data_IF_365465387451
#
_entry.id   IF_365465387451
#
_cell.length_a   1.000
_cell.length_b   1.000
_cell.length_c   1.000
_cell.angle_alpha   90.00
_cell.angle_beta   90.00
_cell.angle_gamma   90.00
#
_symmetry.space_group_name_H-M   'P 1'
#
loop_
_entity.id
_entity.type
_entity.pdbx_description
1 polymer ?
#
# COMPACT_ATOMS: atom_id res chain seq x y z
N UNK A 1 -30.46 63.10 3.01
CA UNK A 1 -30.82 62.07 3.44
C UNK A 1 -29.95 60.79 3.53
N UNK A 2 -29.23 60.62 3.86
CA UNK A 2 -29.18 58.61 4.51
C UNK A 2 -28.39 58.80 5.80
N UNK A 3 -28.72 58.25 6.73
CA UNK A 3 -29.16 58.14 8.01
C UNK A 3 -27.36 58.36 8.58
N UNK A 4 -26.86 58.89 9.78
CA UNK A 4 -26.04 58.17 10.52
C UNK A 4 -25.66 57.01 11.18
N UNK A 5 -26.96 56.04 11.05
CA UNK A 5 -27.57 55.21 11.54
C UNK A 5 -26.57 54.09 10.84
N UNK A 6 -26.03 54.39 9.62
CA UNK A 6 -25.24 53.78 8.69
C UNK A 6 -23.64 53.35 8.85
N UNK A 7 -23.00 54.66 9.72
CA UNK A 7 -21.60 54.61 9.53
C UNK A 7 -21.12 54.40 11.21
N UNK A 8 -22.15 54.37 12.00
CA UNK A 8 -22.07 53.46 13.51
C UNK A 8 -22.06 52.13 12.99
N UNK A 9 -23.01 51.16 12.66
CA UNK A 9 -22.85 49.99 12.26
C UNK A 9 -22.02 49.26 11.58
N UNK A 10 -20.56 50.31 10.39
CA UNK A 10 -20.07 49.55 10.01
C UNK A 10 -18.63 49.76 11.15
N UNK A 11 -18.72 50.72 11.68
CA UNK A 11 -17.48 50.95 12.91
C UNK A 11 -17.95 50.08 14.58
N UNK A 12 -19.09 49.66 14.72
CA UNK A 12 -19.50 48.53 15.61
C UNK A 12 -19.21 47.39 14.72
N UNK A 13 -19.55 46.86 13.78
CA UNK A 13 -19.06 45.64 13.12
C UNK A 13 -17.61 45.24 13.11
N UNK A 14 -16.63 46.62 12.86
CA UNK A 14 -15.27 46.59 12.81
C UNK A 14 -14.84 46.20 14.21
N UNK A 15 -15.41 46.72 15.08
CA UNK A 15 -14.63 46.87 16.67
C UNK A 15 -15.17 45.60 17.28
N UNK A 16 -16.20 44.97 16.81
CA UNK A 16 -16.56 43.42 17.36
C UNK A 16 -15.79 42.27 16.86
N UNK A 17 -15.24 42.52 15.86
CA UNK A 17 -14.36 41.82 15.29
C UNK A 17 -12.82 41.31 15.73
N UNK A 18 -12.43 42.16 16.45
CA UNK A 18 -11.19 42.24 16.95
C UNK A 18 -10.91 41.82 18.55
N UNK A 19 -11.96 41.77 19.27
CA UNK A 19 -11.45 40.72 20.76
C UNK A 19 -11.99 39.53 20.40
N UNK A 20 -13.32 38.88 19.55
CA UNK A 20 -13.83 38.24 19.77
C UNK A 20 -12.25 37.03 18.82
N UNK A 21 -12.45 37.65 17.63
CA UNK A 21 -11.52 36.66 16.71
C UNK A 21 -9.88 36.69 17.19
N UNK A 22 -9.71 37.48 18.23
CA UNK A 22 -8.30 37.30 18.57
C UNK A 22 -8.61 36.20 19.79
N UNK A 23 -9.75 36.17 20.71
CA UNK A 23 -9.52 35.64 21.61
C UNK A 23 -9.39 33.48 20.92
N UNK A 24 -10.05 33.92 19.73
CA UNK A 24 -10.31 32.45 19.11
C UNK A 24 -8.66 32.42 18.54
N UNK A 25 -7.72 33.18 18.23
CA UNK A 25 -6.46 33.08 18.12
C UNK A 25 -5.99 32.57 19.26
N UNK A 26 -6.05 33.07 20.19
CA UNK A 26 -5.18 32.87 21.32
C UNK A 26 -5.84 31.18 21.93
N UNK A 27 -6.53 30.75 21.62
CA UNK A 27 -7.76 29.76 22.58
C UNK A 27 -7.14 28.80 21.05
N UNK A 28 -7.27 28.91 19.75
CA UNK A 28 -6.30 28.06 18.73
C UNK A 28 -5.25 27.64 19.23
N UNK A 29 -4.19 28.69 19.59
CA UNK A 29 -2.77 28.48 20.31
C UNK A 29 -2.67 27.78 21.45
N UNK A 30 -3.08 28.16 22.17
CA UNK A 30 -2.99 27.14 23.46
C UNK A 30 -3.76 25.78 23.20
N UNK A 31 -4.76 25.67 22.19
CA UNK A 31 -4.72 24.17 21.91
C UNK A 31 -3.61 23.51 21.30
N UNK A 32 -2.83 24.81 20.05
CA UNK A 32 -2.36 23.45 19.23
C UNK A 32 -0.53 23.60 20.40
N UNK A 33 -0.46 24.41 21.11
CA UNK A 33 0.61 24.19 22.32
C UNK A 33 0.29 22.59 23.03
N UNK A 34 -0.74 23.10 23.62
CA UNK A 34 -1.62 21.82 24.40
C UNK A 34 -1.34 20.21 23.68
N UNK A 35 -1.56 20.34 22.54
CA UNK A 35 -1.27 19.51 21.15
C UNK A 35 0.14 19.18 20.73
N UNK A 36 0.73 19.59 20.95
CA UNK A 36 2.22 19.98 20.85
C UNK A 36 2.45 19.05 22.11
N UNK A 37 2.78 19.67 23.24
CA UNK A 37 3.20 18.93 24.63
C UNK A 37 2.20 17.95 24.71
N UNK A 38 1.68 17.19 24.59
CA UNK A 38 1.13 16.31 24.35
C UNK A 38 2.33 15.25 24.01
N UNK A 39 3.40 14.61 24.59
CA UNK A 39 4.51 14.03 24.80
C UNK A 39 4.36 13.29 23.09
N UNK A 40 5.15 13.74 22.85
CA UNK A 40 5.46 12.52 21.34
C UNK A 40 5.57 10.76 21.80
N UNK A 41 5.15 10.12 21.09
CA UNK A 41 4.51 8.73 21.39
C UNK A 41 6.05 8.49 22.28
N UNK A 42 6.64 7.64 23.23
CA UNK A 42 7.81 7.35 23.69
C UNK A 42 8.39 6.99 22.26
N UNK A 43 9.43 7.59 22.41
CA UNK A 43 10.25 7.39 20.77
C UNK A 43 11.44 6.26 21.25
N UNK A 44 11.01 4.68 21.17
CA UNK A 44 12.26 4.07 21.50
C UNK A 44 13.28 4.29 20.46
N UNK A 45 15.04 4.11 20.92
CA UNK A 45 16.06 4.30 20.18
C UNK A 45 16.07 3.11 19.34
N UNK A 46 16.77 3.05 18.16
CA UNK A 46 16.87 1.92 17.46
C UNK A 46 16.95 0.66 18.15
N UNK A 47 18.31 0.88 19.17
CA UNK A 47 18.84 -0.30 20.22
C UNK A 47 17.83 -0.60 21.00
N UNK A 48 16.99 -0.19 21.51
CA UNK A 48 16.04 -0.56 22.30
C UNK A 48 14.85 -1.72 21.56
N UNK A 49 14.46 -0.82 20.36
CA UNK A 49 13.61 -1.88 19.39
C UNK A 49 14.19 -3.03 19.16
N UNK A 50 15.70 -3.16 18.86
CA UNK A 50 16.32 -4.19 18.32
C UNK A 50 16.55 -5.38 19.05
N UNK A 51 16.88 -5.00 20.56
CA UNK A 51 16.96 -5.35 22.03
C UNK A 51 15.29 -6.17 22.20
N UNK A 52 14.20 -5.30 22.24
CA UNK A 52 13.23 -5.99 22.66
C UNK A 52 12.92 -6.97 21.14
N UNK A 53 12.73 -6.64 20.53
CA UNK A 53 12.65 -7.43 18.88
C UNK A 53 13.30 -8.78 19.23
N UNK A 54 14.98 -8.89 19.74
CA UNK A 54 15.41 -9.96 19.68
C UNK A 54 15.18 -10.79 21.06
N UNK A 55 14.32 -10.18 22.87
CA UNK A 55 13.57 -10.28 23.30
C UNK A 55 12.62 -11.28 22.67
N UNK A 56 12.04 -11.22 22.24
CA UNK A 56 10.61 -11.13 21.50
C UNK A 56 10.75 -12.85 21.07
N UNK A 57 12.04 -12.73 20.19
CA UNK A 57 12.18 -14.11 19.66
C UNK A 57 12.97 -15.02 20.36
N UNK A 58 13.83 -14.49 21.59
CA UNK A 58 13.76 -15.50 22.79
C UNK A 58 12.76 -16.23 23.30
N UNK A 59 12.06 -15.46 23.28
CA UNK A 59 10.58 -15.64 23.62
C UNK A 59 9.51 -16.95 22.81
N UNK A 60 10.16 -16.70 21.91
CA UNK A 60 9.15 -17.88 20.72
C UNK A 60 7.97 -16.84 20.62
N UNK A 61 8.17 -15.22 20.70
CA UNK A 61 6.30 -15.11 20.44
C UNK A 61 6.64 -14.57 18.77
N UNK A 62 7.64 -14.47 18.49
CA UNK A 62 8.05 -14.16 17.02
C UNK A 62 8.33 -15.30 16.14
N UNK A 63 9.11 -16.45 16.28
CA UNK A 63 9.26 -17.42 15.38
C UNK A 63 8.59 -17.31 14.10
N UNK A 64 8.11 -16.89 13.99
CA UNK A 64 6.62 -17.43 12.37
C UNK A 64 6.63 -16.38 11.90
N UNK A 65 6.66 -15.05 12.25
CA UNK A 65 6.15 -14.13 12.09
C UNK A 65 7.31 -13.07 10.84
N UNK A 66 8.05 -13.02 11.99
CA UNK A 66 9.23 -11.62 11.06
C UNK A 66 10.55 -12.46 10.14
N UNK A 67 10.56 -11.77 8.97
CA UNK A 67 11.38 -12.14 8.13
C UNK A 67 12.32 -11.31 8.21
N UNK A 68 13.49 -11.46 6.99
CA UNK A 68 14.57 -10.24 7.08
C UNK A 68 14.48 -10.21 5.58
N UNK A 69 14.67 -8.55 5.50
CA UNK A 69 15.41 -8.12 3.89
C UNK A 69 16.86 -8.76 3.47
N UNK A 70 17.43 -9.07 2.13
CA UNK A 70 18.28 -9.73 1.51
C UNK A 70 19.52 -9.12 2.23
N UNK A 71 19.71 -7.68 3.04
CA UNK A 71 20.42 -6.75 3.27
C UNK A 71 20.45 -7.25 5.10
N UNK A 72 19.61 -7.94 5.73
CA UNK A 72 19.90 -7.83 6.95
C UNK A 72 19.63 -7.08 7.84
N UNK A 73 19.17 -6.08 7.25
CA UNK A 73 19.28 -4.91 7.90
C UNK A 73 17.59 -4.42 8.06
N UNK A 74 16.69 -5.15 7.80
CA UNK A 74 15.21 -4.64 8.00
C UNK A 74 14.29 -6.20 8.63
N UNK A 75 13.51 -5.68 9.43
CA UNK A 75 12.29 -6.93 9.88
C UNK A 75 10.96 -6.90 8.75
N UNK A 76 10.86 -7.93 8.27
CA UNK A 76 9.89 -7.83 7.26
C UNK A 76 8.78 -8.49 8.46
N UNK A 77 7.19 -7.97 7.93
CA UNK A 77 6.27 -9.69 8.67
C UNK A 77 5.81 -10.07 7.38
N UNK A 78 5.16 -11.12 7.69
CA UNK A 78 4.64 -12.01 6.59
C UNK A 78 3.31 -11.09 6.38
N UNK A 79 2.63 -10.28 6.85
CA UNK A 79 1.24 -9.83 6.39
C UNK A 79 1.79 -8.58 5.97
N UNK A 80 2.92 -8.24 5.77
CA UNK A 80 3.79 -6.71 5.43
C UNK A 80 3.70 -7.41 3.96
N UNK A 81 4.59 -8.45 3.75
CA UNK A 81 4.97 -9.08 2.36
C UNK A 81 3.63 -9.34 1.19
N UNK A 82 2.69 -10.14 2.34
CA UNK A 82 1.63 -10.59 1.35
C UNK A 82 0.58 -9.19 0.45
N UNK A 83 0.76 -7.99 1.57
CA UNK A 83 0.25 -6.82 0.62
C UNK A 83 1.24 -6.26 0.00
N UNK A 84 2.53 -6.19 -0.39
CA UNK A 84 3.81 -5.77 -0.86
C UNK A 84 3.46 -6.54 -2.02
N UNK A 85 3.36 -8.49 -2.07
CA UNK A 85 3.49 -8.69 -3.35
C UNK A 85 1.79 -8.40 -4.33
N UNK A 86 0.89 -8.37 -3.45
CA UNK A 86 -0.40 -7.98 -3.94
C UNK A 86 -0.73 -6.65 -5.05
N UNK A 87 0.23 -5.98 -4.23
CA UNK A 87 0.49 -4.48 -4.66
C UNK A 87 1.49 -4.33 -5.67
N UNK A 88 2.22 -5.27 -6.04
CA UNK A 88 3.35 -5.57 -6.88
C UNK A 88 2.59 -5.67 -8.05
N UNK A 89 1.79 -6.91 -7.98
CA UNK A 89 1.07 -7.77 -9.10
C UNK A 89 0.04 -7.05 -9.72
N UNK A 90 -0.16 -5.77 -8.92
CA UNK A 90 -1.79 -5.11 -9.22
C UNK A 90 -0.97 -4.25 -10.25
N UNK A 91 0.43 -3.49 -10.01
CA UNK A 91 1.46 -2.62 -10.50
C UNK A 91 1.81 -2.82 -11.61
N UNK A 92 1.85 -4.42 -11.94
CA UNK A 92 2.91 -4.67 -12.85
C UNK A 92 1.64 -5.74 -14.44
N UNK A 93 0.49 -5.11 -14.06
CA UNK A 93 -0.77 -5.54 -14.93
C UNK A 93 -1.04 -7.09 -14.57
N UNK A 94 -1.27 -7.43 -13.57
CA UNK A 94 -2.03 -8.46 -13.26
C UNK A 94 -0.95 -10.05 -13.38
N UNK A 95 0.19 -9.55 -13.90
CA UNK A 95 1.09 -11.03 -14.25
C UNK A 95 2.09 -10.90 -13.03
N UNK A 96 3.02 -11.43 -12.64
CA UNK A 96 4.51 -11.24 -12.01
C UNK A 96 4.91 -13.01 -11.63
N UNK A 97 6.03 -13.01 -12.20
CA UNK A 97 6.98 -13.85 -12.15
C UNK A 97 7.98 -14.12 -10.70
N UNK A 98 7.37 -14.90 -9.77
CA UNK A 98 8.07 -14.88 -8.74
C UNK A 98 9.40 -14.17 -8.21
N UNK A 99 10.07 -14.39 -9.38
CA UNK A 99 11.73 -14.49 -9.04
C UNK A 99 11.64 -13.10 -9.55
N UNK A 100 10.65 -12.56 -9.80
CA UNK A 100 10.91 -10.44 -10.04
C UNK A 100 10.24 -9.88 -8.63
N UNK A 101 10.08 -10.91 -8.21
CA UNK A 101 9.30 -9.84 -6.87
C UNK A 101 10.48 -9.76 -5.54
N UNK A 102 11.78 -10.56 -5.64
CA UNK A 102 12.68 -10.72 -4.89
C UNK A 102 13.86 -9.36 -5.04
N UNK A 103 13.41 -8.79 -6.44
CA UNK A 103 14.39 -7.50 -6.32
C UNK A 103 13.64 -6.50 -6.36
N UNK A 104 12.26 -6.23 -6.39
CA UNK A 104 10.86 -5.71 -5.98
C UNK A 104 10.46 -5.43 -4.66
N UNK A 105 10.65 -6.30 -3.66
CA UNK A 105 10.60 -6.53 -2.57
C UNK A 105 11.88 -6.48 -1.84
N UNK A 106 12.60 -6.79 -1.70
CA UNK A 106 14.13 -6.83 -1.38
C UNK A 106 13.64 -8.25 0.03
N UNK A 107 12.74 -9.13 -0.92
CA UNK A 107 12.93 -10.02 0.45
C UNK A 107 13.57 -11.48 -0.64
N UNK A 108 13.72 -12.18 -0.05
CA UNK A 108 14.40 -13.59 -0.01
C UNK A 108 13.11 -14.30 -1.03
N UNK A 109 13.49 -14.96 -2.56
CA UNK A 109 12.43 -15.70 -3.33
C UNK A 109 11.87 -16.49 -2.26
N UNK A 110 12.36 -17.47 -1.89
CA UNK A 110 11.61 -18.69 -0.55
C UNK A 110 10.64 -18.20 0.11
N UNK A 111 10.54 -17.24 0.54
CA UNK A 111 9.49 -16.57 1.14
C UNK A 111 8.61 -15.86 0.16
N UNK A 112 9.00 -15.34 -0.82
CA UNK A 112 7.89 -14.66 -1.87
C UNK A 112 7.25 -16.01 -2.21
N UNK A 113 7.91 -17.55 -3.13
CA UNK A 113 7.20 -18.05 -3.17
C UNK A 113 6.59 -19.02 -2.05
N UNK A 114 6.70 -19.20 -1.07
CA UNK A 114 5.74 -19.52 0.25
C UNK A 114 5.21 -18.58 0.66
N UNK A 115 4.78 -17.31 0.55
CA UNK A 115 3.72 -16.33 0.48
C UNK A 115 2.67 -16.56 -0.98
N UNK A 116 2.92 -16.39 -1.79
CA UNK A 116 2.79 -17.15 -3.47
C UNK A 116 1.65 -17.88 -3.25
N UNK A 117 2.33 -18.68 -2.81
CA UNK A 117 1.52 -20.12 -2.30
C UNK A 117 0.17 -20.13 -1.26
N UNK A 118 0.90 -19.44 -0.22
CA UNK A 118 -0.33 -18.99 0.31
C UNK A 118 -1.73 -18.28 0.13
N UNK A 119 -1.37 -16.97 -0.92
CA UNK A 119 -2.63 -16.40 -1.45
C UNK A 119 -2.83 -17.34 -2.66
N UNK A 120 -2.37 -17.86 -3.68
CA UNK A 120 -2.73 -18.70 -4.44
C UNK A 120 -3.63 -19.90 -3.99
N UNK A 121 -3.78 -20.15 -2.62
CA UNK A 121 -4.21 -21.31 -2.06
C UNK A 121 -5.84 -20.66 -1.43
N UNK A 122 -5.82 -19.39 -0.92
CA UNK A 122 -6.89 -18.24 -0.69
C UNK A 122 -7.81 -18.23 -1.48
N UNK A 123 -9.11 -18.64 -2.16
CA UNK A 123 -10.05 -18.63 -2.84
C UNK A 123 -10.69 -17.28 -3.18
N UNK A 124 -10.76 -16.51 -1.61
CA UNK A 124 -11.16 -15.15 -1.08
C UNK A 124 -10.44 -14.30 -1.93
N UNK A 125 -8.91 -14.30 -2.21
CA UNK A 125 -7.72 -13.23 -2.83
C UNK A 125 -8.40 -13.49 -4.78
N UNK A 126 -8.63 -14.16 -5.10
CA UNK A 126 -8.51 -15.07 -6.66
C UNK A 126 -7.01 -14.68 -7.20
N UNK A 127 -6.23 -15.09 -6.40
CA UNK A 127 -4.65 -15.23 -6.78
C UNK A 127 -4.38 -16.65 -7.54
N UNK A 128 -4.05 -16.85 -8.88
CA UNK A 128 -3.15 -18.15 -9.57
C UNK A 128 -1.48 -18.34 -9.22
N UNK A 129 -1.20 -19.18 -9.68
CA UNK A 129 0.28 -19.13 -9.31
C UNK A 129 0.78 -20.60 -10.41
N UNK A 130 0.70 -20.21 -11.36
CA UNK A 130 1.39 -20.94 -12.33
C UNK A 130 2.58 -21.34 -12.77
N UNK A 131 3.22 -21.87 -12.96
CA UNK A 131 4.79 -22.18 -13.32
C UNK A 131 5.84 -21.24 -12.66
N UNK A 132 5.72 -20.86 -11.66
CA UNK A 132 6.12 -19.52 -10.86
C UNK A 132 6.00 -18.52 -10.93
N UNK A 133 4.73 -18.20 -11.47
CA UNK A 133 4.25 -16.85 -12.03
C UNK A 133 2.60 -16.69 -11.54
N UNK A 134 2.59 -15.35 -10.69
CA UNK A 134 1.24 -14.86 -9.70
C UNK A 134 0.97 -14.07 -10.93
N UNK A 135 -0.68 -14.59 -10.96
CA UNK A 135 -1.54 -13.98 -12.15
C UNK A 135 -2.96 -14.05 -11.12
N UNK A 136 -3.57 -12.60 -11.52
CA UNK A 136 -4.98 -12.38 -11.40
C UNK A 136 -6.00 -12.53 -12.07
N UNK A 137 -7.07 -12.56 -11.87
CA UNK A 137 -8.51 -12.90 -12.83
C UNK A 137 -8.52 -11.78 -13.47
N UNK A 138 -8.22 -10.75 -13.32
CA UNK A 138 -8.18 -9.45 -13.88
C UNK A 138 -6.87 -9.37 -15.73
N UNK A 139 -5.95 -9.92 -14.70
CA UNK A 139 -5.34 -10.11 -16.34
C UNK A 139 -5.78 -11.05 -17.17
N UNK A 140 -6.56 -12.63 -16.70
CA UNK A 140 -7.46 -13.37 -17.82
C UNK A 140 -8.18 -12.76 -18.13
N UNK A 141 -8.98 -12.10 -17.65
CA UNK A 141 -10.27 -11.06 -18.30
C UNK A 141 -9.82 -10.34 -19.13
N UNK A 142 -8.70 -9.30 -19.42
CA UNK A 142 -7.86 -8.61 -19.98
C UNK A 142 -7.14 -9.14 -21.55
N UNK A 143 -6.78 -10.53 -21.09
CA UNK A 143 -6.19 -11.07 -22.24
C UNK A 143 -7.58 -11.82 -22.78
N UNK A 144 -8.48 -11.94 -22.54
CA UNK A 144 -9.83 -12.68 -22.92
C UNK A 144 -10.43 -11.42 -24.07
N UNK A 145 -10.76 -10.31 -23.33
CA UNK A 145 -11.25 -8.97 -23.86
C UNK A 145 -10.55 -8.42 -25.16
N UNK A 146 -8.80 -8.89 -25.22
CA UNK A 146 -8.07 -8.38 -26.14
C UNK A 146 -8.65 -9.27 -27.52
N UNK A 147 -8.18 -10.68 -27.52
CA UNK A 147 -8.10 -12.11 -27.95
C UNK A 147 -9.64 -11.96 -28.28
N UNK A 148 -10.88 -11.63 -28.08
CA UNK A 148 -11.95 -11.60 -28.69
C UNK A 148 -12.57 -10.31 -29.66
N UNK A 149 -11.66 -8.83 -29.36
CA UNK A 149 -11.44 -7.95 -30.18
C UNK A 149 -10.81 -8.75 -31.66
N UNK A 150 -9.54 -8.87 -31.35
CA UNK A 150 -9.15 -9.38 -32.64
C UNK A 150 -9.38 -10.47 -33.09
N UNK A 151 -10.25 -11.28 -32.34
CA UNK A 151 -11.21 -12.64 -33.26
C UNK A 151 -12.31 -11.78 -34.31
N UNK A 152 -13.16 -10.90 -33.37
CA UNK A 152 -14.22 -9.66 -34.29
C UNK A 152 -13.36 -9.11 -35.41
N UNK A 153 -12.34 -8.70 -35.15
CA UNK A 153 -12.21 -8.06 -36.33
C UNK A 153 -11.33 -8.87 -38.13
N UNK A 154 -10.57 -9.65 -37.21
CA UNK A 154 -9.66 -10.67 -37.99
C UNK A 154 -10.26 -12.00 -38.54
N UNK A 155 -11.47 -12.50 -37.94
CA UNK A 155 -11.98 -13.57 -38.28
C UNK A 155 -11.77 -14.70 -37.86
N UNK A 156 -10.59 -14.82 -37.63
CA UNK A 156 -9.91 -16.04 -37.15
C UNK A 156 -7.97 -15.75 -36.78
N UNK A 157 -7.99 -16.22 -35.18
CA UNK A 157 -6.76 -15.84 -34.83
C UNK A 157 -5.71 -17.30 -34.33
N UNK A 158 -4.80 -17.70 -34.35
CA UNK A 158 -3.66 -18.37 -34.89
C UNK A 158 -3.47 -18.68 -33.15
N UNK A 159 -3.35 -19.85 -32.44
CA UNK A 159 -3.25 -20.20 -31.34
C UNK A 159 -1.68 -19.89 -30.75
N UNK A 160 -0.82 -20.45 -31.92
CA UNK A 160 0.78 -20.30 -31.86
C UNK A 160 0.98 -18.60 -31.69
N UNK A 161 0.19 -17.78 -32.32
CA UNK A 161 0.55 -16.32 -32.07
C UNK A 161 0.19 -15.91 -31.34
N UNK A 162 -0.97 -15.84 -30.22
CA UNK A 162 -0.98 -15.84 -29.03
C UNK A 162 -0.47 -16.43 -27.69
N UNK A 163 -0.02 -17.17 -28.62
CA UNK A 163 1.26 -18.21 -27.38
C UNK A 163 2.44 -17.45 -27.45
N UNK A 164 2.64 -16.59 -28.71
CA UNK A 164 3.91 -15.96 -28.70
C UNK A 164 4.14 -14.57 -28.24
N UNK A 165 2.68 -13.73 -27.92
CA UNK A 165 2.59 -12.47 -27.99
C UNK A 165 2.70 -12.42 -26.59
N UNK A 166 2.04 -13.30 -25.54
CA UNK A 166 1.51 -13.88 -24.31
C UNK A 166 2.66 -14.69 -23.24
N UNK A 167 3.51 -14.84 -23.71
CA UNK A 167 5.02 -15.56 -23.43
C UNK A 167 4.24 -16.98 -22.88
N UNK A 168 3.62 -17.70 -23.37
CA UNK A 168 3.13 -18.88 -23.13
C UNK A 168 3.57 -20.19 -24.12
N UNK A 169 3.95 -21.28 -23.39
CA UNK A 169 4.22 -22.27 -24.56
C UNK A 169 2.74 -22.92 -25.10
N UNK A 170 3.11 -22.75 -26.53
CA UNK A 170 2.45 -23.25 -27.50
C UNK A 170 3.25 -24.85 -27.80
N UNK A 171 2.57 -26.17 -26.71
CA UNK A 171 2.61 -26.88 -27.23
C UNK A 171 1.11 -27.26 -27.15
#
# INVERSE_FOLDING_TARGET
DCSPLIHLHVLEAGRHWSASAMDEIFALQAALSAAQEQKSQIRLSERNIVELVNKLKTLGLLDHTLLYTLNGKEYVTQERLRLEITREVARSGGRIPVVDLQPALNVDVVHCERQSQALAADPAVGFSLVEGELMTPAYFDGVAAEVDEELREAGMVGVGDLARRHGLSAE
#
